data_IF_425173782779
#
_entry.id   IF_425173782779
#
_cell.length_a   1.000
_cell.length_b   1.000
_cell.length_c   1.000
_cell.angle_alpha   90.00
_cell.angle_beta   90.00
_cell.angle_gamma   90.00
#
_symmetry.space_group_name_H-M   'P 1'
#
loop_
_entity.id
_entity.type
_entity.pdbx_description
1 polymer ?
#
# COMPACT_ATOMS: atom_id res chain seq x y z
N UNK A 1 9.70 21.39 -17.73
CA UNK A 1 8.22 21.07 -18.28
C UNK A 1 7.23 20.96 -17.46
N UNK A 2 5.95 21.61 -17.52
CA UNK A 2 4.84 21.44 -16.92
C UNK A 2 3.91 20.41 -17.86
N UNK A 3 4.04 19.51 -17.10
CA UNK A 3 2.72 18.45 -17.64
C UNK A 3 1.22 19.10 -17.74
N UNK A 4 0.46 19.19 -18.99
CA UNK A 4 -0.81 19.30 -19.37
C UNK A 4 -1.25 18.74 -18.18
N UNK A 5 -2.81 19.21 -17.68
CA UNK A 5 -3.78 18.57 -16.33
C UNK A 5 -4.21 17.37 -17.48
N UNK A 6 -4.60 17.29 -18.79
CA UNK A 6 -4.83 16.38 -19.44
C UNK A 6 -4.19 15.11 -19.62
N UNK A 7 -3.04 15.02 -19.42
CA UNK A 7 -2.30 14.22 -19.23
C UNK A 7 -2.04 13.43 -18.15
N UNK A 8 -2.29 14.28 -17.11
CA UNK A 8 -1.96 13.95 -15.62
C UNK A 8 -3.50 12.90 -15.61
N UNK A 9 -4.94 13.25 -16.06
CA UNK A 9 -5.97 12.20 -16.28
C UNK A 9 -6.32 11.41 -16.91
N UNK A 10 -4.82 11.48 -17.92
CA UNK A 10 -5.16 10.05 -18.55
C UNK A 10 -4.28 9.27 -17.68
N UNK A 11 -3.50 9.21 -16.97
CA UNK A 11 -2.56 8.39 -16.62
C UNK A 11 -3.18 7.79 -15.47
N UNK A 12 -4.18 8.57 -14.79
CA UNK A 12 -5.13 8.19 -13.43
C UNK A 12 -5.67 7.03 -14.03
N UNK A 13 -6.33 7.20 -15.05
CA UNK A 13 -7.05 6.19 -15.36
C UNK A 13 -6.58 4.88 -15.76
N UNK A 14 -5.74 5.51 -16.40
CA UNK A 14 -5.02 4.04 -16.91
C UNK A 14 -4.63 3.08 -15.99
N UNK A 15 -4.20 3.92 -14.96
CA UNK A 15 -3.36 3.14 -13.59
C UNK A 15 -4.59 2.58 -13.10
N UNK A 16 -5.88 3.20 -12.84
CA UNK A 16 -6.95 2.57 -12.21
C UNK A 16 -7.56 1.33 -13.00
N UNK A 17 -7.42 1.55 -14.19
CA UNK A 17 -8.01 -0.08 -15.25
C UNK A 17 -7.00 -1.11 -14.67
N UNK A 18 -5.67 -0.52 -14.59
CA UNK A 18 -4.87 -1.80 -14.30
C UNK A 18 -4.97 -2.38 -12.68
N UNK A 19 -5.56 -1.47 -11.60
CA UNK A 19 -5.75 -2.01 -10.45
C UNK A 19 -7.03 -2.51 -10.29
N UNK A 20 -8.33 -1.60 -11.04
CA UNK A 20 -9.79 -2.13 -10.54
C UNK A 20 -9.86 -3.97 -11.25
N UNK A 21 -8.46 -4.47 -11.77
CA UNK A 21 -9.26 -6.05 -12.00
C UNK A 21 -8.14 -6.80 -11.29
N UNK A 22 -7.83 -6.38 -10.01
CA UNK A 22 -6.55 -7.30 -8.87
C UNK A 22 -7.32 -6.76 -7.66
N UNK A 23 -7.96 -5.30 -7.18
CA UNK A 23 -8.49 -4.60 -6.26
C UNK A 23 -9.96 -5.11 -6.07
N UNK A 24 -10.02 -5.32 -4.69
CA UNK A 24 -11.69 -5.58 -4.30
C UNK A 24 -11.93 -4.64 -4.50
N UNK A 25 -13.14 -4.43 -5.00
CA UNK A 25 -14.34 -3.40 -5.65
C UNK A 25 -15.39 -2.92 -4.69
N UNK A 26 -15.93 -1.79 -4.27
CA UNK A 26 -17.08 -1.74 -3.63
C UNK A 26 -18.46 -1.30 -4.67
N UNK A 27 -19.37 -1.80 -4.37
CA UNK A 27 -20.59 -1.48 -5.26
C UNK A 27 -21.88 -0.80 -4.37
N UNK A 28 -21.68 -0.23 -3.30
CA UNK A 28 -22.45 0.33 -2.20
C UNK A 28 -22.60 1.27 -3.53
N UNK A 29 -24.37 1.54 -3.28
CA UNK A 29 -25.06 3.04 -3.71
C UNK A 29 -25.59 3.66 -2.85
N UNK A 30 -24.82 3.41 -1.51
CA UNK A 30 -25.72 4.24 -0.04
C UNK A 30 -24.47 5.13 0.61
N UNK A 31 -23.18 4.54 0.38
CA UNK A 31 -22.02 4.72 1.10
C UNK A 31 -21.61 6.70 1.26
N UNK A 32 -21.84 6.91 2.44
CA UNK A 32 -21.34 8.48 3.15
C UNK A 32 -19.85 8.87 2.15
N UNK A 33 -19.24 7.97 2.07
CA UNK A 33 -17.58 8.64 2.01
C UNK A 33 -17.04 7.71 0.63
N UNK A 34 -18.20 7.39 -0.33
CA UNK A 34 -18.38 6.88 -2.05
C UNK A 34 -17.13 7.57 -2.65
N UNK A 35 -17.73 8.64 -2.62
CA UNK A 35 -17.13 10.07 -3.14
C UNK A 35 -15.21 10.06 -3.46
N UNK A 36 -14.77 9.19 -2.15
CA UNK A 36 -13.30 9.62 -2.29
C UNK A 36 -13.02 8.32 -1.90
N UNK A 37 -13.67 7.03 -2.41
CA UNK A 37 -13.32 5.58 -1.65
C UNK A 37 -12.82 5.37 -2.81
N UNK A 38 -11.51 4.80 -3.26
CA UNK A 38 -10.74 4.24 -4.87
C UNK A 38 -11.87 2.58 -4.78
N UNK A 39 -11.72 2.20 -3.74
CA UNK A 39 -12.80 0.66 -3.60
C UNK A 39 -13.99 1.16 -4.61
N UNK A 40 -14.90 1.98 -4.45
CA UNK A 40 -15.73 2.78 -5.03
C UNK A 40 -15.51 3.17 -6.32
N UNK A 41 -14.62 3.78 -6.59
CA UNK A 41 -14.57 4.60 -8.20
C UNK A 41 -14.20 3.41 -8.81
N UNK A 42 -12.92 2.46 -8.49
CA UNK A 42 -12.59 0.93 -9.41
C UNK A 42 -13.49 0.16 -9.79
N UNK A 43 -15.02 0.51 -9.15
CA UNK A 43 -15.83 -0.26 -10.04
C UNK A 43 -16.46 0.02 -11.02
N UNK A 44 -16.04 1.16 -11.73
CA UNK A 44 -16.16 1.81 -13.21
C UNK A 44 -15.26 1.50 -14.10
N UNK A 45 -13.93 1.33 -13.21
CA UNK A 45 -13.26 1.23 -14.07
C UNK A 45 -12.51 -0.54 -14.91
N UNK A 46 -13.48 -1.74 -14.18
CA UNK A 46 -13.20 -2.95 -14.38
C UNK A 46 -13.80 -2.89 -15.88
N UNK A 47 -13.02 -3.97 -16.12
CA UNK A 47 -13.55 -4.17 -18.08
C UNK A 47 -14.53 -5.17 -18.10
N UNK A 48 -15.78 -5.32 -18.71
CA UNK A 48 -16.61 -5.51 -19.19
C UNK A 48 -16.88 -7.01 -19.40
N UNK A 49 -15.63 -7.34 -20.12
CA UNK A 49 -14.94 -8.90 -20.39
C UNK A 49 -14.73 -9.65 -19.45
N UNK A 50 -14.34 -9.04 -18.17
CA UNK A 50 -14.41 -9.93 -16.93
C UNK A 50 -15.29 -10.63 -16.38
N UNK A 51 -14.95 -11.72 -16.12
CA UNK A 51 -16.31 -12.72 -15.96
C UNK A 51 -16.51 -12.28 -13.96
N UNK A 52 -15.42 -12.54 -13.36
CA UNK A 52 -15.31 -12.20 -11.78
C UNK A 52 -14.78 -10.82 -11.23
N UNK A 53 -14.73 -10.46 -10.26
CA UNK A 53 -14.01 -9.62 -9.16
C UNK A 53 -14.45 -9.44 -8.16
N UNK A 54 -13.69 -9.65 -6.81
CA UNK A 54 -13.69 -9.76 -5.63
C UNK A 54 -14.66 -8.27 -5.11
N UNK A 55 -15.22 -8.00 -4.59
CA UNK A 55 -16.46 -7.07 -3.72
C UNK A 55 -16.23 -7.30 -2.61
N UNK A 56 -16.25 -5.71 -1.41
CA UNK A 56 -16.98 -5.88 -0.67
C UNK A 56 -18.14 -6.38 -0.07
N UNK A 57 -18.27 -7.41 0.89
CA UNK A 57 -19.39 -7.55 1.76
C UNK A 57 -20.70 -6.62 1.99
N UNK A 58 -21.11 -6.15 1.38
CA UNK A 58 -22.13 -4.99 2.07
C UNK A 58 -23.03 -5.40 2.68
N UNK A 59 -23.27 -6.40 2.95
CA UNK A 59 -24.35 -7.50 4.02
C UNK A 59 -23.75 -6.88 5.50
N UNK A 60 -22.63 -7.01 5.76
CA UNK A 60 -21.80 -6.43 7.01
C UNK A 60 -21.82 -4.69 7.41
N UNK A 61 -22.87 -5.01 8.55
CA UNK A 61 -23.30 -3.62 9.15
C UNK A 61 -21.97 -2.49 9.36
N UNK A 62 -21.07 -2.86 9.25
CA UNK A 62 -19.59 -1.64 9.61
C UNK A 62 -19.28 -1.33 8.04
N UNK A 63 -19.78 -1.97 6.83
CA UNK A 63 -19.64 -1.17 5.62
C UNK A 63 -20.82 -0.16 5.26
N UNK A 64 -20.77 0.47 4.41
CA UNK A 64 -21.30 2.05 4.16
C UNK A 64 -21.48 2.53 5.38
N UNK A 65 -20.45 3.00 5.85
CA UNK A 65 -20.64 3.97 7.23
C UNK A 65 -19.18 5.27 7.34
N UNK A 66 -19.55 5.86 7.42
CA UNK A 66 -18.15 6.81 7.39
C UNK A 66 -16.86 6.24 8.15
N UNK A 67 -17.33 5.77 9.46
CA UNK A 67 -15.76 4.53 9.63
C UNK A 67 -15.82 3.06 8.76
N UNK A 68 -16.00 3.04 7.54
CA UNK A 68 -15.92 1.90 6.93
C UNK A 68 -14.33 1.32 6.69
N UNK A 69 -14.29 0.10 7.58
CA UNK A 69 -12.76 -0.21 7.63
C UNK A 69 -12.44 -0.96 5.98
N UNK A 70 -13.04 -1.25 5.13
CA UNK A 70 -12.65 -1.03 3.54
C UNK A 70 -12.55 0.23 3.19
N UNK A 71 -12.71 1.21 3.63
CA UNK A 71 -12.39 2.21 2.81
C UNK A 71 -11.05 2.57 2.51
N UNK A 72 -10.49 3.09 1.23
CA UNK A 72 -9.30 3.04 0.81
C UNK A 72 -9.35 4.60 -0.01
N UNK A 73 -8.09 5.58 0.56
CA UNK A 73 -8.60 6.88 0.04
C UNK A 73 -7.99 6.62 -2.00
N UNK A 74 -8.52 7.73 -2.84
CA UNK A 74 -8.37 7.90 -4.29
C UNK A 74 -7.38 8.50 -4.39
N UNK A 75 -6.40 9.19 -3.67
CA UNK A 75 -5.17 10.03 -3.98
C UNK A 75 -3.96 8.89 -3.45
N UNK A 76 -2.85 8.67 -4.19
CA UNK A 76 -1.41 8.18 -4.24
C UNK A 76 -0.86 8.65 -3.07
N UNK A 77 -0.71 7.10 -1.89
CA UNK A 77 0.25 7.35 -1.15
C UNK A 77 2.05 7.28 -1.28
N UNK A 78 2.75 8.14 -0.66
CA UNK A 78 4.29 7.85 -1.24
C UNK A 78 4.59 6.72 -0.04
N UNK A 79 5.14 5.62 -0.71
CA UNK A 79 5.52 4.45 0.17
C UNK A 79 7.01 4.46 -0.02
N UNK A 80 8.27 3.81 1.12
CA UNK A 80 9.14 3.71 1.06
C UNK A 80 9.73 2.08 0.22
N UNK A 81 11.14 2.57 -0.55
CA UNK A 81 11.43 1.41 -1.47
C UNK A 81 12.79 0.93 -0.89
N UNK A 82 13.18 -0.15 -0.61
CA UNK A 82 14.41 -0.58 -0.09
C UNK A 82 14.96 -0.65 1.03
N UNK A 83 15.59 -1.08 1.88
CA UNK A 83 15.94 -1.47 3.18
C UNK A 83 17.69 -1.52 3.49
N UNK A 84 18.25 -1.31 2.21
CA UNK A 84 19.16 -1.81 2.06
C UNK A 84 20.41 -0.31 2.99
N UNK A 85 19.80 1.14 2.81
CA UNK A 85 20.49 2.43 3.46
C UNK A 85 19.78 2.32 4.98
N UNK A 86 18.90 1.42 5.19
CA UNK A 86 18.46 1.42 7.10
C UNK A 86 19.38 0.85 7.35
N UNK A 87 20.71 -0.03 7.04
CA UNK A 87 21.76 -1.25 8.24
C UNK A 87 22.73 -0.41 7.90
N UNK A 88 23.03 0.63 6.62
CA UNK A 88 24.55 1.33 6.93
C UNK A 88 25.39 1.74 7.82
N UNK A 89 24.48 2.20 8.50
CA UNK A 89 25.32 2.78 9.87
C UNK A 89 24.90 2.43 11.46
N UNK A 90 24.16 0.60 11.04
CA UNK A 90 23.95 0.11 12.17
C UNK A 90 24.74 -1.17 12.73
N UNK A 91 25.27 -1.16 14.15
CA UNK A 91 26.20 -2.40 14.48
C UNK A 91 25.98 -4.06 13.95
N UNK A 92 26.56 -4.77 13.54
CA UNK A 92 26.55 -5.85 12.56
C UNK A 92 25.20 -7.20 13.46
N UNK A 93 25.30 -6.93 14.75
CA UNK A 93 24.56 -7.83 16.12
C UNK A 93 23.40 -6.91 15.94
N UNK A 94 23.13 -6.00 15.92
CA UNK A 94 21.72 -4.97 15.46
C UNK A 94 21.22 -5.38 14.08
N UNK A 95 21.75 -5.36 13.21
CA UNK A 95 21.61 -5.83 11.59
C UNK A 95 21.44 -7.32 11.51
N UNK A 96 21.87 -8.22 12.37
CA UNK A 96 21.25 -9.76 11.78
C UNK A 96 20.32 -10.43 13.05
N UNK A 97 19.82 -8.92 14.16
CA UNK A 97 18.66 -9.39 15.15
C UNK A 97 17.54 -9.02 14.60
N UNK A 98 17.52 -7.80 13.76
CA UNK A 98 16.33 -7.24 13.21
C UNK A 98 15.85 -7.96 11.77
N UNK A 99 17.16 -8.17 11.29
CA UNK A 99 16.93 -9.19 10.25
C UNK A 99 16.09 -9.87 9.94
N UNK A 100 16.47 -10.75 11.36
CA UNK A 100 16.21 -11.72 11.86
C UNK A 100 14.61 -12.26 12.42
N UNK A 101 14.13 -10.74 12.70
CA UNK A 101 12.89 -10.36 13.70
C UNK A 101 11.70 -10.01 12.13
N UNK A 102 12.34 -9.11 11.31
CA UNK A 102 11.78 -9.05 10.23
C UNK A 102 11.40 -9.95 8.93
N UNK A 103 12.42 -10.94 8.98
CA UNK A 103 12.13 -12.40 8.28
C UNK A 103 11.09 -12.92 8.88
N UNK A 104 10.74 -13.34 10.04
CA UNK A 104 9.57 -13.75 11.12
C UNK A 104 8.88 -13.50 10.90
N UNK A 105 8.77 -12.19 10.68
CA UNK A 105 7.47 -11.37 10.61
C UNK A 105 6.80 -11.64 9.13
N UNK A 106 7.92 -11.30 8.07
CA UNK A 106 7.25 -11.33 6.52
C UNK A 106 7.38 -12.05 5.97
N UNK A 107 7.99 -13.00 6.31
CA UNK A 107 8.99 -14.38 5.47
C UNK A 107 9.70 -14.22 4.99
N UNK A 108 10.68 -14.85 4.55
CA UNK A 108 11.63 -14.70 4.04
C UNK A 108 11.88 -14.17 2.44
N UNK A 109 11.05 -14.70 1.54
CA UNK A 109 10.71 -14.39 0.13
C UNK A 109 9.74 -12.82 0.32
N UNK A 110 9.04 -12.42 1.11
CA UNK A 110 8.48 -11.05 1.08
C UNK A 110 9.59 -9.92 1.81
N UNK A 111 10.15 -10.76 2.84
CA UNK A 111 11.29 -9.69 3.53
C UNK A 111 12.54 -9.27 2.37
N UNK A 112 13.09 -10.00 1.47
CA UNK A 112 13.37 -9.73 0.45
C UNK A 112 13.38 -8.68 -1.04
N UNK A 113 11.68 -8.84 -0.90
CA UNK A 113 10.94 -8.11 -2.02
C UNK A 113 10.96 -6.74 -1.32
N UNK A 114 10.59 -6.23 -0.32
CA UNK A 114 10.93 -4.96 0.28
C UNK A 114 12.53 -4.92 0.54
N UNK A 115 13.81 -5.81 0.77
CA UNK A 115 14.86 -5.37 1.03
C UNK A 115 15.77 -4.77 -0.63
N UNK A 116 14.93 -5.48 -1.05
CA UNK A 116 15.25 -5.24 -3.01
C UNK A 116 14.73 -4.02 -3.28
N UNK A 117 13.46 -3.01 -2.61
CA UNK A 117 12.94 -2.23 -3.20
C UNK A 117 12.27 -2.69 -4.08
N UNK A 118 11.33 -4.28 -4.72
CA UNK A 118 10.90 -4.70 -5.62
C UNK A 118 9.40 -4.49 -4.66
N UNK A 119 9.22 -4.39 -3.74
CA UNK A 119 7.61 -4.51 -3.11
C UNK A 119 7.75 -2.76 -2.34
N UNK A 120 6.78 -1.99 -2.24
CA UNK A 120 6.84 -0.75 -1.72
C UNK A 120 6.20 -1.10 -0.09
N UNK A 121 6.92 -0.55 0.75
CA UNK A 121 6.71 -0.42 2.10
C UNK A 121 4.98 0.16 2.18
N UNK A 122 4.02 -0.63 2.58
CA UNK A 122 3.19 -0.15 2.60
C UNK A 122 2.81 0.90 4.43
N UNK A 123 2.25 2.04 4.42
CA UNK A 123 2.17 2.00 6.12
C UNK A 123 2.68 1.50 7.33
N UNK A 124 1.48 0.60 7.11
CA UNK A 124 1.25 -1.13 8.36
C UNK A 124 2.77 -1.50 8.02
N UNK A 125 3.58 -1.63 7.55
CA UNK A 125 4.72 -2.37 7.14
C UNK A 125 5.47 -1.87 8.00
N UNK A 126 5.83 -0.26 7.47
CA UNK A 126 6.43 0.64 7.83
C UNK A 126 6.28 0.51 9.68
N UNK A 127 5.42 1.00 9.51
CA UNK A 127 4.95 0.80 11.35
C UNK A 127 5.88 -0.26 11.92
N UNK A 128 5.16 -1.52 11.25
CA UNK A 128 6.18 -2.93 12.01
C UNK A 128 7.56 -3.12 11.69
N UNK A 129 8.66 -2.05 10.67
CA UNK A 129 9.52 -1.95 10.74
C UNK A 129 9.69 -1.31 11.98
N UNK A 130 9.91 0.14 12.06
CA UNK A 130 9.88 0.92 13.18
C UNK A 130 9.26 0.59 14.70
N UNK A 131 8.59 -0.67 14.94
CA UNK A 131 8.07 -1.36 16.19
C UNK A 131 9.56 -2.58 16.03
N UNK A 132 10.11 -2.47 15.42
CA UNK A 132 10.76 -3.90 15.42
C UNK A 132 12.51 -3.48 15.73
N UNK A 133 12.55 -2.01 15.21
CA UNK A 133 13.85 -1.64 14.98
C UNK A 133 13.47 -0.98 16.37
N UNK A 134 12.71 -0.25 17.08
CA UNK A 134 12.62 0.48 18.62
C UNK A 134 13.19 -1.20 19.56
N UNK A 135 12.17 -2.06 19.31
CA UNK A 135 12.16 -3.44 20.39
C UNK A 135 13.94 -4.11 20.58
N UNK A 136 14.34 -4.03 19.29
CA UNK A 136 15.92 -3.57 19.28
C UNK A 136 16.96 -3.38 19.81
N UNK A 137 16.62 -2.00 20.33
CA UNK A 137 17.21 -1.14 20.62
C UNK A 137 18.19 -0.09 19.78
N UNK A 138 17.58 0.02 18.38
CA UNK A 138 17.64 1.20 17.71
C UNK A 138 16.48 2.05 17.57
N UNK A 139 17.30 3.73 17.93
CA UNK A 139 16.44 4.46 18.40
C UNK A 139 16.26 5.74 16.87
N UNK A 140 17.35 5.39 16.33
CA UNK A 140 16.93 6.43 14.82
C UNK A 140 16.08 5.87 14.29
N UNK A 141 15.54 7.18 13.61
CA UNK A 141 14.20 6.71 12.20
C UNK A 141 15.18 6.21 11.28
N UNK A 142 14.40 5.07 10.59
CA UNK A 142 14.55 4.01 9.62
C UNK A 142 14.98 4.89 8.09
N UNK A 143 16.17 4.79 7.47
CA UNK A 143 16.21 5.64 6.23
C UNK A 143 16.18 4.36 5.06
N UNK A 144 15.45 4.64 4.08
CA UNK A 144 15.22 3.88 2.73
C UNK A 144 16.18 4.37 1.62
N UNK A 145 15.85 3.02 0.83
CA UNK A 145 16.49 3.80 -0.81
C UNK A 145 15.91 4.91 -1.75
N UNK A 146 15.14 4.31 -1.66
CA UNK A 146 13.86 5.66 -2.43
C UNK A 146 12.78 5.72 -1.95
N UNK A 147 11.49 6.31 -2.83
CA UNK A 147 10.37 6.34 -2.30
C UNK A 147 9.31 5.75 -3.84
N UNK A 148 8.30 5.50 -3.59
CA UNK A 148 7.07 5.82 -4.65
C UNK A 148 5.61 6.21 -4.36
N UNK A 149 5.20 7.07 -5.04
CA UNK A 149 3.73 6.80 -5.02
C UNK A 149 2.56 5.68 -5.75
N UNK A 150 1.82 4.93 -4.61
CA UNK A 150 1.02 4.39 -5.30
C UNK A 150 -0.39 4.55 -4.81
N UNK A 151 -1.60 4.03 -5.26
CA UNK A 151 -2.73 3.57 -4.68
C UNK A 151 -2.73 2.53 -3.58
N UNK A 152 -3.42 2.81 -2.64
CA UNK A 152 -3.48 1.65 -1.84
C UNK A 152 -5.18 1.20 -1.92
N UNK A 153 -5.06 -0.16 -2.23
CA UNK A 153 -6.20 -0.92 -2.39
C UNK A 153 -5.93 -2.44 -1.61
#
# INVERSE_FOLDING_TARGET
MLKSPENEGNAREEKFREIATKATICQSQHCPISEHCLRHILKDFVPEHYPTVSAVHLGNPKMQTADCPQFRPDEPVRMPLGLKRMYYDMPRHLERTIKSRLISLFSLKRYYQYHGGRRPVTPDVEQLIRQTLLASGWTQDPVFDDYTEEYLC
#
